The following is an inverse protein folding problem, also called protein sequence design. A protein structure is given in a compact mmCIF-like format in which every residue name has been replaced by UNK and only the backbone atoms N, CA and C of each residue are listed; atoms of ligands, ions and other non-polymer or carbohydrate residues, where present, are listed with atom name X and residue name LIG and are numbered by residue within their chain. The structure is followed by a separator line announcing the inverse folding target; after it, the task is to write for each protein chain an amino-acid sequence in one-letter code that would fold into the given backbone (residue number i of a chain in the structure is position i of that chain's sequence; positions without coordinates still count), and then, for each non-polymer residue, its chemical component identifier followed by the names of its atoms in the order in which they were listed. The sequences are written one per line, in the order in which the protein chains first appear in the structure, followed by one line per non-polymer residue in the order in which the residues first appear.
data_IF_403358066413
#
_entry.id   IF_403358066413
#
_cell.length_a   1.000
_cell.length_b   1.000
_cell.length_c   1.000
_cell.angle_alpha   90.00
_cell.angle_beta   90.00
_cell.angle_gamma   90.00
#
_symmetry.space_group_name_H-M   'P 1'
#
loop_
_entity.id
_entity.type
_entity.pdbx_description
1 polymer ?
#
# COMPACT_ATOMS: atom_id res chain seq x y z
N UNK A 1 24.23 44.79 -1.68
CA UNK A 1 23.92 43.28 -1.64
C UNK A 1 22.55 43.92 -0.66
N UNK A 2 21.21 43.40 -0.78
CA UNK A 2 19.96 43.52 -0.11
C UNK A 2 20.28 42.13 -0.05
N UNK A 3 19.81 41.36 1.47
CA UNK A 3 18.87 40.10 1.89
C UNK A 3 17.62 40.23 1.05
N UNK A 4 17.75 39.09 0.23
CA UNK A 4 16.25 38.41 0.10
C UNK A 4 15.28 37.70 1.29
N UNK A 5 14.65 38.43 1.29
CA UNK A 5 13.33 38.51 2.30
C UNK A 5 12.70 36.86 1.92
N UNK A 6 12.94 35.55 2.68
CA UNK A 6 12.67 34.01 2.31
C UNK A 6 11.03 34.47 3.03
N UNK A 7 10.17 34.78 1.81
CA UNK A 7 8.46 34.39 2.34
C UNK A 7 8.31 33.32 3.01
N UNK A 8 8.52 33.22 4.60
CA UNK A 8 7.80 32.29 4.83
C UNK A 8 6.05 32.49 4.67
N UNK A 9 5.34 31.21 4.79
CA UNK A 9 4.05 31.60 4.13
C UNK A 9 3.25 31.48 5.72
N UNK A 10 2.86 32.22 6.84
CA UNK A 10 2.71 32.58 7.84
C UNK A 10 1.79 31.35 8.07
N UNK A 11 1.55 30.00 8.83
CA UNK A 11 0.57 29.40 8.86
C UNK A 11 -0.69 29.78 9.32
N UNK A 12 -2.10 29.71 8.54
CA UNK A 12 -2.78 30.05 9.07
C UNK A 12 -3.03 29.31 10.55
N UNK A 13 -3.15 29.86 11.39
CA UNK A 13 -4.10 29.02 13.07
C UNK A 13 -5.22 28.23 12.97
N UNK A 14 -4.77 26.94 12.98
CA UNK A 14 -6.31 25.84 12.76
C UNK A 14 -6.91 25.74 14.14
N UNK A 15 -8.14 25.93 13.89
CA UNK A 15 -8.70 25.81 15.36
C UNK A 15 -9.35 24.64 15.75
N UNK A 16 -8.64 23.69 15.07
CA UNK A 16 -9.27 21.85 15.38
C UNK A 16 -7.99 21.62 15.76
N UNK A 17 -7.60 21.35 16.76
CA UNK A 17 -6.50 20.95 17.67
C UNK A 17 -7.00 19.71 18.62
N UNK A 18 -7.00 18.81 18.11
CA UNK A 18 -8.57 17.91 18.45
C UNK A 18 -8.00 16.47 18.46
N UNK A 19 -7.53 15.96 17.15
CA UNK A 19 -7.79 14.59 16.66
C UNK A 19 -6.12 14.59 16.05
N UNK A 20 -5.44 14.16 17.34
CA UNK A 20 -3.87 13.59 16.60
C UNK A 20 -4.37 11.99 16.17
N UNK A 21 -4.64 11.35 15.06
CA UNK A 21 -4.52 10.20 14.23
C UNK A 21 -3.02 9.88 14.30
N UNK A 22 -2.23 8.89 15.23
CA UNK A 22 -1.11 8.33 15.46
C UNK A 22 -0.36 8.44 13.46
N UNK A 23 0.55 8.61 13.64
CA UNK A 23 0.72 8.35 12.47
C UNK A 23 1.52 7.49 11.99
N UNK A 24 0.60 6.91 11.10
CA UNK A 24 0.99 5.19 10.34
C UNK A 24 2.24 5.56 9.62
N UNK A 25 3.34 4.98 9.42
CA UNK A 25 4.52 4.87 9.07
C UNK A 25 4.52 3.32 8.38
N UNK A 26 3.93 4.12 6.42
CA UNK A 26 4.50 3.09 6.17
C UNK A 26 5.16 2.93 4.50
N UNK A 27 5.88 1.53 4.55
CA UNK A 27 7.39 1.39 3.65
C UNK A 27 6.60 2.10 2.66
N UNK A 28 7.41 2.93 2.11
CA UNK A 28 7.41 3.26 0.72
C UNK A 28 8.50 3.20 -0.88
N UNK A 29 9.60 2.27 -0.19
CA UNK A 29 10.85 1.68 -0.68
C UNK A 29 10.13 0.06 -0.37
N UNK A 30 10.46 -0.83 -1.41
CA UNK A 30 10.38 -2.15 -0.81
C UNK A 30 11.89 -2.68 -0.98
N UNK A 31 12.21 -3.17 0.34
CA UNK A 31 13.61 -4.25 1.20
C UNK A 31 13.24 -5.50 0.34
N UNK A 32 14.29 -5.65 0.07
CA UNK A 32 14.58 -7.66 -0.14
C UNK A 32 13.60 -8.36 0.98
N UNK A 33 14.22 -7.99 2.22
CA UNK A 33 12.87 -8.75 3.38
C UNK A 33 11.55 -8.27 2.90
N UNK A 34 10.87 -7.69 2.42
CA UNK A 34 9.27 -7.42 2.40
C UNK A 34 9.18 -8.36 1.32
N UNK A 35 9.99 -8.20 0.00
CA UNK A 35 9.33 -8.74 -1.47
C UNK A 35 9.32 -10.44 -0.84
N UNK A 36 10.47 -10.62 -0.08
CA UNK A 36 9.92 -12.21 0.34
C UNK A 36 9.10 -12.92 1.08
N UNK A 37 8.97 -11.42 2.11
CA UNK A 37 7.51 -12.01 3.12
C UNK A 37 6.39 -11.49 2.29
N UNK A 38 5.87 -10.17 1.56
CA UNK A 38 5.13 -10.40 0.41
C UNK A 38 4.62 -11.94 -0.36
N UNK A 39 5.91 -12.29 -1.00
CA UNK A 39 5.55 -13.71 -2.11
C UNK A 39 4.77 -14.45 -0.87
N UNK A 40 5.39 -15.15 0.15
CA UNK A 40 4.98 -15.90 0.94
C UNK A 40 3.59 -15.68 1.94
N UNK A 41 3.30 -14.78 2.38
CA UNK A 41 2.59 -14.24 2.79
C UNK A 41 0.74 -14.15 2.23
N UNK A 42 1.32 -14.08 0.90
CA UNK A 42 0.04 -13.53 -0.51
C UNK A 42 -0.43 -15.22 -0.50
N UNK A 43 0.58 -15.97 -0.49
CA UNK A 43 0.14 -17.13 -1.12
C UNK A 43 -1.19 -17.73 0.13
N UNK A 44 -0.75 -17.49 2.02
CA UNK A 44 -1.57 -17.65 3.03
C UNK A 44 -2.72 -16.91 2.64
N UNK A 45 -2.86 -16.03 2.31
CA UNK A 45 -4.18 -15.47 2.37
C UNK A 45 -5.02 -15.70 1.61
N UNK A 46 -6.55 -16.11 1.67
CA UNK A 46 -7.42 -15.91 1.08
C UNK A 46 -8.53 -15.07 0.73
N UNK A 47 -8.15 -13.84 1.43
CA UNK A 47 -8.88 -12.35 0.72
C UNK A 47 -7.41 -11.65 0.38
N UNK A 48 -7.10 -11.20 -0.58
CA UNK A 48 -5.95 -9.92 -0.85
C UNK A 48 -6.75 -9.11 -1.88
N UNK A 49 -6.76 -7.53 -0.76
CA UNK A 49 -6.74 -6.52 -1.64
C UNK A 49 -5.26 -5.75 -1.15
N UNK A 50 -5.58 -4.44 -1.65
CA UNK A 50 -4.61 -3.18 -1.40
C UNK A 50 -4.95 -2.75 0.09
N UNK A 51 -5.70 -3.01 0.59
CA UNK A 51 -5.92 -2.17 2.17
C UNK A 51 -5.65 -3.86 3.17
N UNK A 52 -5.53 -5.02 2.64
CA UNK A 52 -4.68 -6.28 3.34
C UNK A 52 -3.70 -6.56 3.56
N UNK A 53 -2.77 -5.67 2.30
CA UNK A 53 -1.20 -5.33 1.96
C UNK A 53 -0.64 -4.14 2.81
N UNK A 54 -1.68 -3.14 3.24
CA UNK A 54 -1.05 -1.78 3.98
C UNK A 54 -1.30 -2.37 5.29
N UNK A 55 -2.30 -3.20 5.56
CA UNK A 55 -2.45 -3.73 7.38
C UNK A 55 -1.13 -4.31 7.67
N UNK A 56 -0.97 -5.53 6.97
CA UNK A 56 -0.18 -6.27 7.37
C UNK A 56 1.76 -6.63 7.34
N UNK A 57 1.49 -5.82 5.90
CA UNK A 57 2.81 -5.95 5.87
C UNK A 57 3.33 -4.13 5.76
N UNK A 58 2.65 -3.43 6.06
CA UNK A 58 2.73 -1.52 6.57
C UNK A 58 3.43 -1.37 5.37
N UNK A 59 3.14 -1.85 3.82
CA UNK A 59 3.43 -0.94 2.75
C UNK A 59 2.39 0.07 2.25
N UNK A 60 2.89 0.99 1.73
CA UNK A 60 2.44 2.18 0.92
C UNK A 60 1.14 1.70 -0.17
N UNK A 61 -0.13 2.13 0.03
CA UNK A 61 -1.50 1.56 -1.22
C UNK A 61 -0.62 1.83 -2.31
N UNK A 62 0.25 2.88 -2.90
CA UNK A 62 0.53 2.63 -3.76
C UNK A 62 1.56 1.56 -4.48
N UNK A 63 2.37 1.22 -3.60
CA UNK A 63 3.44 -0.27 -3.73
C UNK A 63 2.33 -0.99 -3.92
N UNK A 64 1.51 -1.92 -2.66
CA UNK A 64 0.50 -2.54 -2.94
C UNK A 64 -0.09 -2.92 -3.96
N UNK A 65 -0.47 -1.75 -4.87
CA UNK A 65 -1.66 -1.81 -6.24
C UNK A 65 -0.42 -2.84 -7.09
N UNK A 66 0.93 -1.94 -7.22
CA UNK A 66 1.84 -2.49 -8.18
C UNK A 66 2.10 -3.88 -7.62
N UNK A 67 2.55 -3.94 -6.77
CA UNK A 67 2.98 -5.60 -6.79
C UNK A 67 1.82 -6.39 -6.67
N UNK A 68 0.51 -6.03 -6.39
CA UNK A 68 -0.30 -7.18 -6.91
C UNK A 68 -1.00 -7.35 -8.23
N UNK A 69 -0.44 -6.07 -9.32
CA UNK A 69 -0.17 -6.44 -10.65
C UNK A 69 0.76 -7.54 -11.18
N UNK A 70 2.35 -7.29 -10.50
CA UNK A 70 3.17 -8.40 -10.65
C UNK A 70 3.11 -9.32 -10.18
N UNK A 71 2.38 -9.59 -9.36
CA UNK A 71 1.88 -11.06 -8.55
C UNK A 71 0.91 -11.61 -9.45
N UNK A 72 0.38 -10.97 -10.01
CA UNK A 72 -0.97 -11.26 -11.04
C UNK A 72 -0.35 -12.05 -12.60
N UNK A 73 0.52 -11.15 -13.17
CA UNK A 73 1.44 -11.44 -14.10
C UNK A 73 2.49 -12.86 -14.00
N UNK A 74 2.75 -12.71 -12.34
CA UNK A 74 3.65 -14.32 -12.07
C UNK A 74 2.76 -15.13 -11.45
N UNK A 75 1.38 -15.05 -11.96
CA UNK A 75 0.27 -16.57 -11.75
C UNK A 75 0.41 -16.96 -10.05
N UNK A 76 0.83 -16.09 -9.20
CA UNK A 76 0.28 -16.51 -7.77
C UNK A 76 -0.82 -16.22 -7.33
N UNK A 77 -1.56 -15.34 -7.78
CA UNK A 77 -2.88 -14.58 -7.25
C UNK A 77 -3.65 -14.60 -8.28
N UNK A 78 -4.68 -15.30 -8.19
CA UNK A 78 -6.26 -15.29 -9.20
C UNK A 78 -7.35 -13.87 -9.07
N UNK A 79 -7.30 -13.40 -9.64
CA UNK A 79 -8.53 -11.87 -9.59
C UNK A 79 -9.91 -12.03 -9.49
N UNK A 80 -10.41 -12.08 -8.56
CA UNK A 80 -12.17 -12.71 -8.64
C UNK A 80 -12.79 -11.29 -9.12
N UNK A 81 -12.86 -10.03 -8.62
CA UNK A 81 -13.29 -8.87 -9.26
C UNK A 81 -12.51 -7.31 -9.80
N UNK A 82 -12.88 -7.54 -10.48
CA UNK A 82 -11.95 -6.20 -11.05
C UNK A 82 -13.25 -4.71 -11.09
N UNK A 83 -12.63 -3.88 -10.11
CA UNK A 83 -13.43 -2.33 -10.19
C UNK A 83 -12.83 -1.61 -10.40
N UNK A 84 -12.54 -0.66 -10.83
CA UNK A 84 -11.94 0.74 -10.80
C UNK A 84 -11.25 1.35 -9.25
N UNK A 85 -12.53 1.39 -8.21
CA UNK A 85 -12.21 1.20 -6.98
C UNK A 85 -11.70 0.28 -6.05
N UNK A 86 -11.78 -0.69 -6.33
CA UNK A 86 -11.16 -2.23 -5.85
C UNK A 86 -11.23 -2.97 -6.31
N UNK A 87 -9.79 -4.23 -6.78
CA UNK A 87 -9.67 -4.98 -6.92
C UNK A 87 -9.60 -6.40 -5.83
N UNK A 88 -10.40 -7.42 -6.01
CA UNK A 88 -10.52 -8.29 -5.09
C UNK A 88 -9.51 -9.57 -5.71
N UNK A 89 -8.10 -10.15 -5.19
CA UNK A 89 -8.09 -10.97 -5.64
C UNK A 89 -7.67 -12.34 -4.38
N UNK A 90 -7.96 -13.09 -5.03
CA UNK A 90 -7.40 -14.47 -4.32
C UNK A 90 -6.15 -15.95 -4.59
N UNK A 91 -5.69 -16.18 -3.58
CA UNK A 91 -4.69 -16.84 -3.71
C UNK A 91 -4.76 -18.02 -4.72
N UNK A 92 -3.79 -18.44 -5.40
CA UNK A 92 -3.72 -19.51 -6.12
C UNK A 92 -3.90 -20.82 -5.62
N UNK A 93 -5.17 -21.34 -5.52
CA UNK A 93 -4.98 -23.18 -5.49
C UNK A 93 -4.53 -23.38 -6.51
N UNK A 94 -3.74 -24.34 -6.47
CA UNK A 94 -3.55 -25.30 -7.72
C UNK A 94 -4.90 -26.77 -7.84
N UNK A 95 -5.69 -25.79 -7.90
CA UNK A 95 -7.19 -26.54 -8.44
C UNK A 95 -7.43 -25.76 -10.11
N UNK A 96 -6.89 -26.80 -11.08
CA UNK A 96 -7.86 -26.58 -12.22
C UNK A 96 -9.50 -26.31 -11.98
N UNK A 97 -9.60 -25.08 -12.06
CA UNK A 97 -10.88 -24.40 -13.00
C UNK A 97 -10.32 -23.15 -13.65
#
# INVERSE_FOLDING_TARGET
MAPSATGGKKQKKKWSKGKVKDKANHAVVLDKQTSDKLTKDVQSYRLITVATLVDRLKINGSLARRALADLEEKGLIKKVVGHSKLSIYTRAVGGTD
#
